data_IF_626090908531
#
_entry.id   IF_626090908531
#
_cell.length_a   1.000
_cell.length_b   1.000
_cell.length_c   1.000
_cell.angle_alpha   90.00
_cell.angle_beta   90.00
_cell.angle_gamma   90.00
#
_symmetry.space_group_name_H-M   'P 1'
#
loop_
_entity.id
_entity.type
_entity.pdbx_description
1 polymer ?
#
# COMPACT_ATOMS: atom_id res chain seq x y z
N UNK A 1 -5.13 -17.42 -8.47
CA UNK A 1 -5.31 -16.52 -8.06
C UNK A 1 -3.65 -16.80 -7.35
N UNK A 2 -2.92 -16.06 -7.43
CA UNK A 2 -1.42 -16.53 -7.54
C UNK A 2 -1.13 -15.36 -6.00
N UNK A 3 -1.77 -15.38 -4.59
CA UNK A 3 -1.39 -14.37 -3.26
C UNK A 3 0.11 -14.67 -3.37
N UNK A 4 0.64 -13.29 -4.22
CA UNK A 4 1.68 -13.22 -3.54
C UNK A 4 2.38 -12.88 -2.12
N UNK A 5 3.37 -12.80 -1.52
CA UNK A 5 3.51 -12.79 0.01
C UNK A 5 3.28 -11.65 0.62
N UNK A 6 3.73 -10.80 0.10
CA UNK A 6 3.85 -9.23 -0.76
C UNK A 6 2.36 -8.43 -1.00
N UNK A 7 1.69 -8.78 -1.48
CA UNK A 7 0.34 -8.28 -1.26
C UNK A 7 -0.37 -7.90 -0.29
N UNK A 8 -1.12 -6.87 0.20
CA UNK A 8 -2.09 -6.28 0.90
C UNK A 8 -3.55 -5.94 0.13
N UNK A 9 -4.61 -6.69 0.37
CA UNK A 9 -5.70 -6.40 -0.02
C UNK A 9 -6.72 -5.36 0.19
N UNK A 10 -7.08 -4.40 -0.79
CA UNK A 10 -7.60 -3.27 -0.01
C UNK A 10 -9.22 -3.37 0.41
N UNK A 11 -9.43 -4.00 1.62
CA UNK A 11 -10.55 -4.52 2.11
C UNK A 11 -11.42 -2.66 2.83
N UNK A 12 -12.40 -2.60 2.40
CA UNK A 12 -13.09 -1.55 3.40
C UNK A 12 -13.14 -0.16 2.85
N UNK A 13 -12.35 -0.17 1.41
CA UNK A 13 -11.99 0.79 1.08
C UNK A 13 -12.84 1.42 -0.06
N UNK A 14 -13.10 2.55 -1.11
CA UNK A 14 -13.36 2.80 -1.91
C UNK A 14 -12.61 2.05 -3.37
N UNK A 15 -11.10 2.56 -3.41
CA UNK A 15 -10.13 1.99 -4.33
C UNK A 15 -10.18 0.16 -4.05
N UNK A 16 -10.28 -0.48 -5.00
CA UNK A 16 -10.11 -1.66 -5.46
C UNK A 16 -8.51 -2.22 -6.09
N UNK A 17 -8.73 -3.27 -5.45
CA UNK A 17 -7.11 -4.38 -5.55
C UNK A 17 -6.53 -4.67 -4.12
N UNK A 18 -5.17 -4.35 -4.51
CA UNK A 18 -4.04 -4.91 -3.71
C UNK A 18 -3.21 -4.04 -3.50
N UNK A 19 -2.71 -3.49 -2.25
CA UNK A 19 -0.92 -2.99 -2.16
C UNK A 19 0.12 -3.66 -2.58
N UNK A 20 1.16 -3.61 -3.28
CA UNK A 20 2.21 -4.31 -3.19
C UNK A 20 3.62 -3.84 -2.51
N UNK A 21 3.37 -4.87 -1.38
CA UNK A 21 4.09 -3.79 -0.42
C UNK A 21 6.11 -3.86 -0.81
N UNK A 22 6.24 -4.82 -2.11
CA UNK A 22 7.75 -5.00 -2.59
C UNK A 22 8.07 -3.77 -3.56
N UNK A 23 7.11 -3.03 -3.64
CA UNK A 23 6.97 -1.98 -4.93
C UNK A 23 7.10 -0.48 -4.14
N UNK A 24 7.85 -0.80 -2.85
CA UNK A 24 8.46 0.88 -2.18
C UNK A 24 8.80 1.81 -3.25
N UNK A 25 8.67 3.11 -3.11
CA UNK A 25 9.26 4.18 -4.13
C UNK A 25 9.46 5.50 -2.75
N UNK A 26 10.51 6.06 -3.23
CA UNK A 26 10.14 7.54 -2.94
C UNK A 26 9.79 7.97 -4.19
N UNK A 27 8.79 8.92 -4.19
CA UNK A 27 8.31 9.96 -4.84
C UNK A 27 7.87 11.50 -4.66
N UNK A 28 8.48 12.54 -5.01
CA UNK A 28 7.83 13.58 -5.03
C UNK A 28 6.46 13.78 -5.55
N UNK A 29 5.38 13.56 -4.28
CA UNK A 29 4.11 13.87 -4.71
C UNK A 29 3.73 15.13 -5.40
N UNK A 30 3.81 16.74 -4.41
CA UNK A 30 3.90 17.66 -4.83
C UNK A 30 4.11 18.16 -6.57
N UNK A 31 5.64 17.59 -6.76
CA UNK A 31 6.03 18.12 -8.19
C UNK A 31 5.20 17.24 -9.04
N UNK A 32 4.85 16.27 -8.93
CA UNK A 32 3.85 15.23 -9.96
C UNK A 32 2.44 15.58 -9.77
N UNK A 33 2.02 16.49 -9.14
CA UNK A 33 0.75 16.94 -9.30
C UNK A 33 -0.60 15.70 -8.38
N UNK A 34 -0.02 15.15 -7.47
CA UNK A 34 -0.78 14.14 -7.00
C UNK A 34 -2.34 13.93 -6.18
N UNK A 35 -3.40 13.72 -6.50
CA UNK A 35 -4.10 14.16 -5.16
C UNK A 35 -4.69 13.13 -4.40
N UNK A 36 -4.95 13.63 -3.32
CA UNK A 36 -5.74 12.43 -1.78
C UNK A 36 -6.79 12.03 -2.71
N UNK A 37 -7.06 10.85 -2.65
CA UNK A 37 -8.45 10.62 -2.70
C UNK A 37 -8.95 9.85 -1.62
N UNK A 38 -8.44 8.83 -0.87
CA UNK A 38 -9.15 8.12 0.60
C UNK A 38 -7.68 8.18 1.25
N UNK A 39 -8.34 7.76 2.66
CA UNK A 39 -7.69 7.03 3.78
C UNK A 39 -7.49 5.70 3.35
N UNK A 40 -6.30 5.06 3.74
CA UNK A 40 -6.47 3.32 3.81
C UNK A 40 -7.09 3.47 5.31
N UNK A 41 -7.88 2.30 5.64
CA UNK A 41 -8.59 1.35 6.94
C UNK A 41 -7.05 0.86 7.53
N UNK A 42 -7.23 1.48 9.07
CA UNK A 42 -6.14 0.94 9.70
C UNK A 42 -5.46 -0.21 9.27
N UNK A 43 -6.51 -1.52 9.74
CA UNK A 43 -5.70 -2.92 9.31
C UNK A 43 -5.34 -2.76 8.58
N UNK A 44 -5.14 -2.60 7.16
CA UNK A 44 -4.74 -2.27 5.85
C UNK A 44 -3.19 -1.64 6.32
N UNK A 45 -3.76 -0.43 6.77
CA UNK A 45 -1.96 0.03 6.90
C UNK A 45 -1.26 -0.58 7.57
N UNK A 46 -1.90 -1.17 8.68
CA UNK A 46 -1.01 -2.05 9.41
C UNK A 46 0.30 -3.02 8.85
N UNK A 47 -0.85 -4.13 8.50
CA UNK A 47 -0.19 -5.11 7.58
C UNK A 47 0.71 -4.66 6.23
N UNK A 48 0.66 -3.63 5.75
CA UNK A 48 1.22 -3.11 4.42
C UNK A 48 2.85 -2.45 5.41
N UNK A 49 2.60 -2.16 6.60
CA UNK A 49 3.71 -1.30 7.46
C UNK A 49 4.72 -2.55 7.79
N UNK A 50 4.13 -3.88 8.05
CA UNK A 50 4.44 -5.31 8.75
C UNK A 50 5.30 -5.93 7.47
N UNK A 51 4.72 -6.11 6.32
CA UNK A 51 5.31 -6.52 5.05
C UNK A 51 6.35 -5.51 4.91
N UNK A 52 6.21 -3.88 4.56
CA UNK A 52 7.65 -3.71 4.32
C UNK A 52 8.73 -3.71 4.88
N UNK A 53 8.08 -3.66 6.18
CA UNK A 53 9.43 -3.86 7.66
C UNK A 53 10.28 -5.04 7.14
N UNK A 54 9.52 -6.39 6.45
CA UNK A 54 10.63 -7.09 6.04
C UNK A 54 11.58 -7.03 5.15
N UNK A 55 11.93 -6.50 4.16
CA UNK A 55 12.09 -5.94 3.02
C UNK A 55 13.35 -4.53 3.36
N UNK A 56 13.17 -3.91 4.33
CA UNK A 56 14.33 -2.77 4.57
C UNK A 56 14.56 -2.72 6.32
N UNK A 57 14.95 -4.37 7.01
CA UNK A 57 15.52 -4.79 8.12
C UNK A 57 16.58 -4.68 7.87
#
# INVERSE_FOLDING_TARGET
MRGHGFEVKLEQAQTQGVVLCQHVKTIDYKYRGIEFIEPAPAKVLNDVLAKVRVLVN
#
